data_IF_290385725192
#
_entry.id   IF_290385725192
#
_cell.length_a   1.000
_cell.length_b   1.000
_cell.length_c   1.000
_cell.angle_alpha   90.00
_cell.angle_beta   90.00
_cell.angle_gamma   90.00
#
_symmetry.space_group_name_H-M   'P 1'
#
loop_
_entity.id
_entity.type
_entity.pdbx_description
1 polymer ?
#
# COMPACT_ATOMS: atom_id res chain seq x y z
N UNK A 1 -10.09 -4.49 -13.84
CA UNK A 1 -10.03 -3.50 -12.76
C UNK A 1 -9.91 -2.77 -12.93
N UNK A 2 -9.36 -1.31 -13.24
CA UNK A 2 -8.55 -0.22 -12.91
C UNK A 2 -8.02 0.03 -11.52
N UNK A 3 -6.82 -0.29 -11.47
CA UNK A 3 -6.11 0.03 -10.32
C UNK A 3 -4.76 1.31 -10.34
N UNK A 4 -4.78 2.17 -9.47
CA UNK A 4 -4.24 3.42 -9.57
C UNK A 4 -3.14 3.11 -8.19
N UNK A 5 -1.89 3.44 -8.13
CA UNK A 5 -1.35 3.67 -6.84
C UNK A 5 -1.64 5.15 -6.40
N UNK A 6 -1.94 5.42 -5.02
CA UNK A 6 -1.39 6.74 -4.11
C UNK A 6 -0.33 8.00 -5.08
N UNK A 7 0.44 6.89 -5.26
CA UNK A 7 1.89 8.03 -5.70
C UNK A 7 1.93 8.38 -7.15
N UNK A 8 0.71 8.85 -7.26
CA UNK A 8 0.05 8.96 -8.91
C UNK A 8 1.36 9.43 -10.00
N UNK A 9 2.20 10.16 -10.15
CA UNK A 9 3.87 10.84 -10.94
C UNK A 9 4.70 9.27 -10.56
N UNK A 10 4.23 9.17 -9.64
CA UNK A 10 5.59 7.25 -9.87
C UNK A 10 4.73 6.19 -9.62
N UNK A 11 4.04 5.66 -10.52
CA UNK A 11 3.02 4.72 -10.29
C UNK A 11 3.39 4.27 -11.69
N UNK A 12 3.56 2.74 -12.18
CA UNK A 12 3.31 2.10 -12.93
C UNK A 12 2.30 1.33 -13.07
N UNK A 13 1.07 1.83 -13.33
CA UNK A 13 -0.26 1.35 -12.78
C UNK A 13 -1.48 0.77 -13.88
N UNK A 14 -2.51 0.90 -14.37
CA UNK A 14 -3.30 0.36 -15.07
C UNK A 14 -3.43 1.34 -16.44
N UNK A 15 -2.96 2.87 -15.42
CA UNK A 15 -2.34 3.59 -17.19
C UNK A 15 -1.60 3.32 -18.26
N UNK A 16 -0.13 2.55 -17.90
CA UNK A 16 0.74 1.96 -18.55
C UNK A 16 0.47 0.76 -18.75
N UNK A 17 0.15 -0.09 -17.64
CA UNK A 17 -0.10 -1.61 -17.82
C UNK A 17 -1.53 -2.34 -18.93
N UNK A 18 -2.89 -1.28 -18.82
CA UNK A 18 -3.75 -1.73 -18.79
C UNK A 18 -4.49 -2.40 -17.71
N UNK A 19 -5.84 -2.79 -18.33
CA UNK A 19 -7.02 -3.27 -17.01
C UNK A 19 -6.51 -4.61 -16.22
N UNK A 20 -6.33 -4.75 -14.86
CA UNK A 20 -6.39 -6.00 -13.88
C UNK A 20 -7.42 -7.01 -14.26
N UNK A 21 -7.39 -7.97 -14.67
CA UNK A 21 -8.19 -9.06 -14.86
C UNK A 21 -8.43 -9.49 -13.43
N UNK A 22 -9.89 -10.15 -13.34
CA UNK A 22 -10.50 -10.62 -11.74
C UNK A 22 -9.75 -11.66 -11.12
N UNK A 23 -9.12 -12.46 -11.70
CA UNK A 23 -8.46 -13.83 -11.58
C UNK A 23 -7.09 -13.30 -10.98
N UNK A 24 -6.56 -12.37 -11.22
CA UNK A 24 -5.15 -11.74 -10.28
C UNK A 24 -5.90 -11.02 -9.29
N UNK A 25 -6.96 -10.79 -8.99
CA UNK A 25 -7.00 -9.94 -7.12
C UNK A 25 -6.81 -11.40 -6.41
N UNK A 26 -6.19 -11.22 -5.50
CA UNK A 26 -6.08 -11.75 -4.03
C UNK A 26 -6.72 -11.40 -3.08
N UNK A 27 -6.83 -10.29 -2.84
CA UNK A 27 -7.25 -9.90 -1.49
C UNK A 27 -7.31 -7.94 -1.33
N UNK A 28 -7.65 -7.75 -0.24
CA UNK A 28 -7.85 -6.56 0.57
C UNK A 28 -6.54 -6.20 0.98
N UNK A 29 -5.73 -5.21 1.14
CA UNK A 29 -4.95 -4.80 2.51
C UNK A 29 -5.33 -4.38 3.39
N UNK A 30 -5.39 -4.08 5.19
CA UNK A 30 -6.39 -4.01 6.15
C UNK A 30 -5.34 -3.20 6.87
N UNK A 31 -4.34 -3.89 6.83
CA UNK A 31 -3.43 -3.32 8.48
C UNK A 31 -2.21 -3.03 8.03
N UNK A 32 -1.22 -2.38 8.34
CA UNK A 32 0.11 -2.20 8.69
C UNK A 32 1.16 -2.91 9.75
N UNK A 33 0.97 -4.10 9.73
CA UNK A 33 2.13 -4.97 11.00
C UNK A 33 2.88 -4.35 11.53
N UNK A 34 4.00 -4.14 10.65
CA UNK A 34 5.12 -3.03 11.25
C UNK A 34 5.35 -2.06 10.25
N UNK A 35 7.05 -1.43 10.51
CA UNK A 35 6.78 0.13 9.79
C UNK A 35 8.32 0.55 10.34
N UNK A 36 9.60 0.06 9.57
CA UNK A 36 11.05 0.18 9.78
C UNK A 36 11.10 1.47 8.88
N UNK A 37 11.89 2.17 9.97
CA UNK A 37 12.79 3.77 9.29
C UNK A 37 14.23 3.48 8.58
N UNK A 38 14.75 3.07 7.69
CA UNK A 38 15.89 3.11 7.39
C UNK A 38 16.52 4.48 7.34
N UNK A 39 16.29 5.65 7.05
CA UNK A 39 17.05 6.91 7.57
C UNK A 39 17.26 6.45 9.16
N UNK A 40 16.68 6.06 10.47
CA UNK A 40 16.88 6.04 11.55
C UNK A 40 17.30 4.66 12.35
N UNK A 41 18.05 3.89 11.39
CA UNK A 41 18.62 2.58 12.32
C UNK A 41 17.58 1.45 12.07
N UNK A 42 16.39 1.53 11.24
CA UNK A 42 15.37 0.65 11.30
C UNK A 42 14.65 0.78 12.22
N UNK A 43 14.82 1.52 13.31
CA UNK A 43 13.46 1.64 14.44
C UNK A 43 11.99 1.85 13.92
N UNK A 44 10.97 1.08 14.73
CA UNK A 44 10.17 0.99 14.19
C UNK A 44 9.04 2.17 14.33
N UNK A 45 8.60 2.28 13.32
CA UNK A 45 7.68 3.67 13.28
C UNK A 45 6.43 3.26 14.32
N UNK A 46 6.35 3.88 15.41
CA UNK A 46 5.58 3.50 16.36
C UNK A 46 4.01 3.43 15.79
N UNK A 47 3.85 4.88 15.42
CA UNK A 47 2.06 5.71 14.89
C UNK A 47 1.87 4.19 14.05
N UNK A 48 2.90 3.53 13.27
CA UNK A 48 2.16 2.80 11.78
C UNK A 48 1.71 1.58 12.22
N UNK A 49 2.25 0.72 13.51
CA UNK A 49 2.40 -0.42 13.94
C UNK A 49 1.02 -0.61 13.88
N UNK A 50 0.38 -2.15 14.03
CA UNK A 50 -1.15 -2.50 13.91
C UNK A 50 -1.70 -1.77 13.38
N UNK A 51 -1.47 -0.18 12.76
CA UNK A 51 -2.31 0.50 12.29
C UNK A 51 -3.29 -0.07 10.70
N UNK A 52 -4.35 0.33 11.33
CA UNK A 52 -5.87 0.06 10.42
C UNK A 52 -5.75 1.03 9.38
N UNK A 53 -5.81 0.60 7.71
CA UNK A 53 -5.93 1.21 6.41
C UNK A 53 -7.44 1.75 6.41
N UNK A 54 -8.39 1.24 7.11
CA UNK A 54 -9.93 2.43 7.34
C UNK A 54 -10.32 2.34 8.37
N UNK A 55 -9.80 2.30 9.12
CA UNK A 55 -10.55 3.36 10.55
C UNK A 55 -9.65 4.90 10.34
N UNK A 56 -10.79 5.58 10.44
CA UNK A 56 -10.47 7.24 10.63
C UNK A 56 -9.86 7.64 11.62
N UNK A 57 -8.99 8.54 12.05
CA UNK A 57 -8.44 8.71 13.11
C UNK A 57 -9.65 9.04 13.89
#
# INVERSE_FOLDING_TARGET
YLAMGDNRDNSADSRVIGLVPRSELLGKAKRVIVSLDYDDYYLPRKERVLHDLYLAP
#
